data_IF_974369388960
#
_entry.id   IF_974369388960
#
_cell.length_a   1.000
_cell.length_b   1.000
_cell.length_c   1.000
_cell.angle_alpha   90.00
_cell.angle_beta   90.00
_cell.angle_gamma   90.00
#
_symmetry.space_group_name_H-M   'P 1'
#
loop_
_entity.id
_entity.type
_entity.pdbx_description
1 polymer ?
#
# COMPACT_ATOMS: atom_id res chain seq x y z
N UNK A 1 -7.95 0.65 8.92
CA UNK A 1 -8.60 1.36 8.20
C UNK A 1 -9.72 2.13 9.35
N UNK A 2 -10.09 3.48 10.07
CA UNK A 2 -10.89 4.08 11.07
C UNK A 2 -11.22 3.17 12.02
N UNK A 3 -10.76 2.33 12.09
CA UNK A 3 -10.21 1.26 13.49
C UNK A 3 -11.06 0.00 12.96
N UNK A 4 -11.26 -0.02 11.66
CA UNK A 4 -12.15 -1.78 11.02
C UNK A 4 -10.66 -2.43 10.30
N UNK A 5 -10.45 -3.60 11.01
CA UNK A 5 -10.01 -4.58 10.37
C UNK A 5 -9.83 -4.53 8.62
N UNK A 6 -8.78 -4.73 7.56
CA UNK A 6 -10.00 -4.39 6.02
C UNK A 6 -8.56 -5.53 5.61
N UNK A 7 -8.01 -6.07 5.81
CA UNK A 7 -6.97 -7.38 6.03
C UNK A 7 -6.02 -8.21 7.29
N UNK A 8 -5.90 -9.05 7.11
CA UNK A 8 -5.05 -10.20 8.32
C UNK A 8 -5.66 -10.02 9.38
N UNK A 9 -6.91 -10.87 9.43
CA UNK A 9 -7.47 -11.09 10.44
C UNK A 9 -7.11 -11.71 11.17
N UNK A 10 -6.45 -11.33 12.72
CA UNK A 10 -5.55 -11.97 13.60
C UNK A 10 -4.24 -11.64 13.27
N UNK A 11 -2.89 -12.32 12.76
CA UNK A 11 -1.31 -12.13 12.18
C UNK A 11 -1.44 -12.93 10.90
N UNK A 12 -0.77 -12.14 10.49
CA UNK A 12 -0.45 -12.73 9.14
C UNK A 12 1.34 -12.52 9.09
N UNK A 13 2.09 -12.94 8.31
CA UNK A 13 3.95 -12.70 8.25
C UNK A 13 4.19 -11.61 7.31
N UNK A 14 4.89 -10.97 7.86
CA UNK A 14 5.47 -9.22 6.68
C UNK A 14 7.01 -9.43 7.11
N UNK A 15 7.99 -9.34 5.52
CA UNK A 15 8.93 -9.07 5.18
C UNK A 15 9.38 -7.41 4.86
N UNK A 16 9.87 -6.91 5.26
CA UNK A 16 10.54 -5.20 5.34
C UNK A 16 11.39 -5.30 4.04
N UNK A 17 11.00 -4.99 3.00
CA UNK A 17 12.19 -5.31 1.40
C UNK A 17 12.30 -4.08 1.47
N UNK A 18 13.20 -3.50 1.06
CA UNK A 18 14.20 -2.20 0.87
C UNK A 18 14.09 -2.39 -0.59
N UNK A 19 13.77 -3.24 -1.29
CA UNK A 19 14.20 -3.71 -3.06
C UNK A 19 12.68 -3.66 -3.52
N UNK A 20 11.91 -4.09 -2.56
CA UNK A 20 10.39 -3.38 -3.33
C UNK A 20 10.26 -2.13 -3.23
N UNK A 21 9.30 -1.64 -4.18
CA UNK A 21 8.86 -0.09 -4.40
C UNK A 21 7.11 -0.09 -3.73
N UNK A 22 6.47 -1.43 -3.78
CA UNK A 22 5.04 -0.84 -3.58
C UNK A 22 4.66 -1.89 -2.12
N UNK A 23 3.24 -1.80 -1.74
CA UNK A 23 2.96 -2.82 -0.61
C UNK A 23 1.98 -4.05 -1.49
N UNK A 24 2.48 -5.21 -1.40
CA UNK A 24 2.41 -6.20 -1.70
C UNK A 24 1.74 -7.06 -0.69
N UNK A 25 0.52 -7.71 -0.89
CA UNK A 25 -0.13 -8.68 -0.58
C UNK A 25 -0.96 -9.74 -1.30
N UNK A 26 -1.75 -10.78 -0.62
CA UNK A 26 -2.75 -11.40 -1.13
C UNK A 26 -3.65 -10.63 -2.13
N UNK A 27 -4.49 -11.28 -3.04
CA UNK A 27 -4.82 -10.31 -3.87
C UNK A 27 -6.17 -9.98 -3.62
N UNK A 28 -6.61 -10.74 -2.69
CA UNK A 28 -8.48 -10.07 -1.76
C UNK A 28 -7.84 -8.98 -0.98
N UNK A 29 -7.13 -9.31 -0.36
CA UNK A 29 -6.26 -8.28 0.66
C UNK A 29 -5.96 -6.74 -0.06
N UNK A 30 -5.37 -6.78 -0.95
CA UNK A 30 -5.37 -5.65 -1.74
C UNK A 30 -6.33 -5.26 -2.49
N UNK A 31 -7.51 -5.79 -3.12
CA UNK A 31 -8.65 -5.56 -3.62
C UNK A 31 -9.70 -4.71 -2.08
N UNK A 32 -9.13 -5.25 -1.30
CA UNK A 32 -9.93 -4.93 0.16
C UNK A 32 -9.66 -3.39 0.56
N UNK A 33 -8.56 -3.09 0.39
CA UNK A 33 -7.76 -1.87 0.74
C UNK A 33 -8.19 -1.12 -0.60
N UNK A 34 -8.31 -1.37 -1.92
CA UNK A 34 -8.18 -0.72 -3.08
C UNK A 34 -9.72 0.03 -2.75
N UNK A 35 -10.34 -1.01 -2.23
CA UNK A 35 -12.13 -0.83 -2.62
C UNK A 35 -12.52 0.14 -1.54
N UNK A 36 -11.57 0.04 -0.28
CA UNK A 36 -11.68 1.36 0.78
C UNK A 36 -11.52 2.73 0.77
N UNK A 37 -10.79 2.50 0.07
CA UNK A 37 -10.27 4.00 -0.50
C UNK A 37 -10.60 4.21 -2.30
N UNK A 38 -11.42 3.56 -2.51
CA UNK A 38 -12.63 3.81 -3.95
C UNK A 38 -11.83 4.11 -5.07
N UNK A 39 -10.35 3.38 -5.16
CA UNK A 39 -9.71 3.29 -6.14
C UNK A 39 -10.58 3.00 -7.34
N UNK A 40 -10.06 3.33 -8.70
CA UNK A 40 -10.92 2.79 -10.03
C UNK A 40 -9.87 2.60 -11.01
N UNK A 41 -9.98 1.21 -11.57
CA UNK A 41 -9.02 0.60 -12.51
C UNK A 41 -8.98 1.05 -13.50
N UNK A 42 -7.81 1.93 -14.65
CA UNK A 42 -7.47 2.07 -15.65
C UNK A 42 -7.58 1.27 -16.51
N UNK A 43 -7.83 1.74 -18.02
CA UNK A 43 -7.76 1.12 -19.09
C UNK A 43 -6.39 -0.10 -19.05
N UNK A 44 -5.50 0.72 -18.49
CA UNK A 44 -4.19 -0.23 -18.45
C UNK A 44 -3.79 -1.24 -17.34
N UNK A 45 -4.97 -1.86 -16.44
CA UNK A 45 -5.02 -2.22 -15.67
C UNK A 45 -4.32 -1.73 -13.98
N UNK A 46 -3.84 -0.37 -14.00
CA UNK A 46 -3.55 0.24 -12.64
C UNK A 46 -4.82 0.81 -11.97
N UNK A 47 -4.73 1.29 -10.78
CA UNK A 47 -5.42 1.71 -9.65
C UNK A 47 -5.06 2.84 -9.73
N UNK A 48 -6.27 4.02 -9.53
CA UNK A 48 -5.89 5.29 -9.40
C UNK A 48 -7.24 5.67 -8.35
N UNK A 49 -6.61 6.94 -7.69
CA UNK A 49 -7.38 7.43 -6.85
C UNK A 49 -7.44 9.16 -7.36
N UNK A 50 -8.55 9.64 -6.85
CA UNK A 50 -8.45 11.05 -7.59
C UNK A 50 -7.53 12.01 -6.55
N UNK A 51 -6.88 12.89 -7.26
CA UNK A 51 -5.59 14.10 -6.22
C UNK A 51 -6.67 14.62 -4.69
N UNK A 52 -7.54 15.39 -5.10
CA UNK A 52 -8.94 15.78 -4.29
C UNK A 52 -9.33 15.17 -3.49
N UNK A 53 -9.15 14.02 -3.55
CA UNK A 53 -9.23 13.12 -1.99
C UNK A 53 -8.43 12.86 -1.05
N UNK A 54 -7.45 12.90 -1.52
CA UNK A 54 -6.16 12.23 -0.57
C UNK A 54 -6.17 12.66 0.82
N UNK A 55 -6.08 13.91 1.05
CA UNK A 55 -7.00 14.62 2.37
C UNK A 55 -7.82 13.76 3.08
N UNK A 56 -8.81 13.37 2.82
CA UNK A 56 -10.24 12.75 3.45
C UNK A 56 -9.97 11.27 3.40
N UNK A 57 -8.75 10.68 2.76
CA UNK A 57 -8.34 9.15 2.87
C UNK A 57 -7.81 8.67 4.05
N UNK A 58 -8.12 7.59 4.51
CA UNK A 58 -7.83 7.34 6.34
C UNK A 58 -6.64 6.50 5.98
N UNK A 59 -6.18 6.34 7.31
CA UNK A 59 -4.73 6.06 7.69
C UNK A 59 -5.00 4.13 7.55
N UNK A 60 -3.51 3.66 6.60
CA UNK A 60 -3.54 2.51 6.82
C UNK A 60 -2.55 2.09 7.86
N UNK A 61 -3.12 1.61 8.96
CA UNK A 61 -2.38 1.20 10.37
C UNK A 61 -1.53 -0.44 10.16
N UNK A 62 -0.24 -0.16 10.14
CA UNK A 62 -0.03 -2.01 10.46
C UNK A 62 0.14 -2.20 12.02
N UNK A 63 -0.43 -2.97 12.34
CA UNK A 63 0.00 -3.20 13.58
C UNK A 63 1.47 -4.66 13.77
N UNK A 64 2.34 -3.98 14.38
CA UNK A 64 3.25 -5.32 14.15
C UNK A 64 3.68 -5.35 15.94
N UNK A 65 3.40 -6.31 16.51
CA UNK A 65 3.66 -6.85 17.81
C UNK A 65 3.45 -5.52 18.82
N UNK A 66 1.56 -5.74 18.67
CA UNK A 66 1.03 -5.01 19.69
C UNK A 66 0.95 -3.39 19.35
N UNK A 67 1.87 -3.02 18.38
CA UNK A 67 3.00 -1.40 18.24
C UNK A 67 1.85 -0.65 16.88
N UNK A 68 0.82 0.10 16.83
CA UNK A 68 0.41 0.51 15.26
C UNK A 68 1.45 1.46 14.93
N UNK A 69 1.69 1.76 13.77
CA UNK A 69 2.16 2.33 12.60
C UNK A 69 1.26 2.87 11.84
N UNK A 70 0.89 3.69 11.75
CA UNK A 70 0.08 4.49 10.47
C UNK A 70 0.74 5.06 9.86
N UNK A 71 0.46 4.76 8.70
CA UNK A 71 0.92 5.26 7.13
C UNK A 71 -0.13 6.10 6.52
N UNK A 72 0.24 7.39 6.68
CA UNK A 72 -1.02 8.30 5.78
C UNK A 72 -1.37 8.25 4.45
N UNK A 73 -2.13 8.88 3.91
CA UNK A 73 -2.58 9.11 2.37
C UNK A 73 -1.24 9.34 1.90
N UNK A 74 -0.59 10.34 2.29
CA UNK A 74 0.73 10.78 1.43
C UNK A 74 1.54 9.92 1.31
N UNK A 75 1.66 9.02 2.12
CA UNK A 75 2.59 7.97 1.84
C UNK A 75 2.45 6.43 1.26
N UNK A 76 1.16 6.00 1.53
CA UNK A 76 0.59 5.40 0.41
C UNK A 76 0.19 5.45 -1.11
N UNK A 77 -0.03 6.87 -0.89
CA UNK A 77 -0.35 6.99 -2.64
C UNK A 77 0.71 8.08 -3.41
N UNK A 78 1.40 7.38 -4.23
CA UNK A 78 2.68 8.11 -4.71
C UNK A 78 2.53 9.06 -6.09
N UNK A 79 2.55 10.01 -6.10
CA UNK A 79 2.27 10.85 -7.14
C UNK A 79 3.15 10.51 -8.71
N UNK A 80 2.48 9.77 -9.59
CA UNK A 80 3.02 10.15 -11.26
C UNK A 80 2.54 11.22 -12.47
N UNK A 81 3.54 11.94 -12.41
CA UNK A 81 3.48 12.79 -13.87
C UNK A 81 3.01 12.31 -14.89
N UNK A 82 1.86 12.42 -15.72
CA UNK A 82 1.73 12.40 -16.70
C UNK A 82 1.92 13.24 -18.04
N UNK A 83 3.10 13.45 -18.09
CA UNK A 83 3.69 14.92 -18.86
C UNK A 83 2.60 14.72 -20.55
N UNK A 84 1.42 15.08 -20.35
CA UNK A 84 0.63 15.76 -21.18
C UNK A 84 0.51 17.15 -21.75
N UNK A 85 0.52 17.68 -23.00
CA UNK A 85 -0.03 19.35 -23.09
C UNK A 85 -1.53 18.94 -23.33
N UNK A 86 -1.64 19.30 -22.12
CA UNK A 86 -3.47 20.24 -22.43
C UNK A 86 -4.23 20.55 -21.34
N UNK A 87 -4.10 22.00 -20.95
CA UNK A 87 -4.94 22.65 -20.28
C UNK A 87 -5.98 22.41 -18.98
N UNK A 88 -6.16 22.87 -18.34
CA UNK A 88 -7.41 22.52 -16.94
C UNK A 88 -8.24 22.03 -16.67
N UNK A 89 -8.10 20.83 -16.75
CA UNK A 89 -9.65 19.69 -16.67
C UNK A 89 -9.50 18.34 -17.48
N UNK A 90 -8.95 17.34 -17.06
CA UNK A 90 -9.80 15.90 -17.24
C UNK A 90 -8.09 15.21 -17.55
N UNK A 91 -7.70 15.05 -16.53
CA UNK A 91 -6.73 14.08 -15.56
C UNK A 91 -5.63 14.62 -14.39
N UNK A 92 -7.04 14.47 -13.29
CA UNK A 92 -6.19 14.73 -11.86
C UNK A 92 -5.23 13.90 -11.49
N UNK A 93 -4.18 13.74 -12.47
CA UNK A 93 -3.07 14.15 -11.34
C UNK A 93 -2.63 12.70 -10.70
N UNK A 94 -1.29 12.59 -10.47
CA UNK A 94 -0.22 11.72 -10.75
C UNK A 94 -0.45 10.40 -9.94
N UNK A 95 -0.55 9.56 -10.30
CA UNK A 95 -1.36 8.24 -10.62
C UNK A 95 -0.15 7.59 -9.37
N UNK A 96 -0.36 6.26 -8.11
CA UNK A 96 0.33 6.55 -6.73
C UNK A 96 0.16 5.02 -6.36
N UNK A 97 1.15 4.73 -6.26
CA UNK A 97 1.97 3.65 -5.89
C UNK A 97 2.07 3.70 -4.22
N UNK A 98 2.11 2.66 -3.37
CA UNK A 98 2.10 2.81 -1.75
C UNK A 98 3.20 2.06 -1.25
N UNK A 99 3.88 2.56 -0.90
CA UNK A 99 5.31 2.03 -0.06
C UNK A 99 5.37 0.88 0.73
N UNK A 100 5.90 -0.26 0.64
CA UNK A 100 5.82 -1.80 1.05
C UNK A 100 6.03 -1.94 2.76
N UNK A 101 5.31 -2.57 3.26
CA UNK A 101 5.13 -3.93 3.47
C UNK A 101 4.95 -5.06 2.94
N UNK A 102 5.98 -5.92 2.70
CA UNK A 102 5.21 -7.22 1.84
C UNK A 102 4.75 -8.36 2.91
N UNK A 103 3.04 -8.48 2.92
CA UNK A 103 2.59 -9.22 3.86
C UNK A 103 3.04 -10.91 2.99
N UNK A 104 3.64 -11.61 3.92
CA UNK A 104 3.35 -13.45 3.37
C UNK A 104 2.30 -14.08 4.17
N UNK A 105 1.95 -15.39 3.52
CA UNK A 105 0.92 -16.18 4.44
C UNK A 105 1.58 -16.85 5.56
N UNK A 106 1.57 -17.07 6.36
CA UNK A 106 2.56 -17.79 7.40
C UNK A 106 2.42 -19.21 7.36
N UNK A 107 4.05 -19.46 6.40
CA UNK A 107 4.47 -20.65 6.47
C UNK A 107 4.82 -20.58 7.58
N UNK A 108 4.80 -22.36 8.20
CA UNK A 108 5.79 -23.07 9.39
C UNK A 108 6.63 -23.13 8.71
N UNK A 109 8.26 -22.34 8.92
CA UNK A 109 9.52 -22.69 8.87
C UNK A 109 10.55 -21.86 8.67
N UNK A 110 10.11 -20.18 8.64
CA UNK A 110 10.88 -19.68 8.52
C UNK A 110 11.80 -18.88 10.00
N UNK A 111 12.93 -19.79 10.46
CA UNK A 111 13.56 -18.98 11.50
C UNK A 111 14.50 -18.37 11.14
N UNK A 112 14.55 -17.12 11.70
CA UNK A 112 15.46 -16.19 10.75
C UNK A 112 16.86 -16.50 10.87
N UNK A 113 17.40 -16.12 9.45
CA UNK A 113 19.02 -15.89 9.32
C UNK A 113 19.33 -14.66 9.45
N UNK A 114 19.65 -14.02 10.42
CA UNK A 114 20.00 -12.62 10.39
C UNK A 114 21.33 -12.90 9.55
N UNK A 115 21.85 -12.83 8.02
CA UNK A 115 22.63 -12.41 7.82
C UNK A 115 23.62 -11.63 8.40
N UNK A 116 25.00 -11.89 9.22
CA UNK A 116 25.69 -11.15 9.60
C UNK A 116 26.88 -10.87 8.50
N UNK A 117 26.96 -9.62 7.53
CA UNK A 117 28.08 -9.18 6.82
C UNK A 117 28.67 -9.44 7.68
N UNK A 118 30.23 -10.22 7.98
CA UNK A 118 31.27 -10.10 9.16
C UNK A 118 32.64 -10.13 8.16
N UNK A 119 33.32 -8.95 8.44
CA UNK A 119 34.31 -8.74 8.14
C UNK A 119 34.83 -7.84 7.20
#
# INVERSE_FOLDING_TARGET
MDGKVVDCPGSCQAIMDTGTSLVIGPTNSILNILRSISAQTTSTGEYVVSCKTISSLPDIVFTINGVAYPVPASAYIQRIWAGGTDGPGLLEAPGVQAMPLQMLPSSPGWEGTSHSTGS
#
